data_IF_530269806283
#
_entry.id   IF_530269806283
#
_cell.length_a   1.000
_cell.length_b   1.000
_cell.length_c   1.000
_cell.angle_alpha   90.00
_cell.angle_beta   90.00
_cell.angle_gamma   90.00
#
_symmetry.space_group_name_H-M   'P 1'
#
loop_
_entity.id
_entity.type
_entity.pdbx_description
1 polymer ?
#
# COMPACT_ATOMS: atom_id res chain seq x y z
N UNK A 1 -9.52 -1.61 -7.01
CA UNK A 1 -8.55 -3.14 -6.26
C UNK A 1 -9.93 -3.72 -5.82
N UNK A 2 -9.92 -4.97 -6.15
CA UNK A 2 -10.51 -6.38 -5.50
C UNK A 2 -9.76 -7.21 -4.01
N UNK A 3 -10.70 -6.95 -3.29
CA UNK A 3 -10.24 -7.50 -2.05
C UNK A 3 -11.44 -8.98 -1.91
N UNK A 4 -10.86 -9.51 -1.01
CA UNK A 4 -12.00 -9.96 -0.16
C UNK A 4 -11.66 -9.54 1.37
N UNK A 5 -12.78 -9.40 2.03
CA UNK A 5 -12.53 -8.63 3.54
C UNK A 5 -12.75 -10.23 4.27
N UNK A 6 -11.52 -10.13 5.05
CA UNK A 6 -11.56 -11.57 6.23
C UNK A 6 -12.01 -11.33 7.70
N UNK A 7 -11.33 -9.80 8.23
CA UNK A 7 -11.87 -9.78 9.58
C UNK A 7 -11.47 -8.81 9.82
N UNK A 8 -12.03 -7.98 10.98
CA UNK A 8 -11.94 -7.23 11.25
C UNK A 8 -11.01 -6.97 12.18
N UNK A 9 -9.62 -6.57 12.47
CA UNK A 9 -8.45 -6.30 13.40
C UNK A 9 -9.04 -5.76 13.95
N UNK A 10 -9.41 -4.26 14.03
CA UNK A 10 -10.38 -3.30 15.07
C UNK A 10 -11.09 -2.84 14.20
N UNK A 11 -12.48 -3.34 15.18
CA UNK A 11 -14.25 -2.42 14.34
C UNK A 11 -13.67 -1.00 14.74
N UNK A 12 -14.59 -0.54 13.71
CA UNK A 12 -15.04 1.22 13.48
C UNK A 12 -15.31 1.38 14.31
N UNK A 13 -15.71 2.20 15.28
CA UNK A 13 -16.52 3.10 15.89
C UNK A 13 -16.80 4.68 15.45
N UNK A 14 -17.64 5.43 16.58
CA UNK A 14 -17.86 6.43 16.12
C UNK A 14 -16.95 7.67 16.02
N UNK A 15 -15.63 7.32 17.04
CA UNK A 15 -14.28 7.60 17.27
C UNK A 15 -13.24 7.26 17.15
N UNK A 16 -12.83 6.03 16.36
CA UNK A 16 -11.88 5.25 16.09
C UNK A 16 -12.17 4.90 14.65
N UNK A 17 -11.23 5.09 13.35
CA UNK A 17 -11.08 4.09 12.78
C UNK A 17 -10.82 2.88 12.73
N UNK A 18 -11.18 1.66 11.28
CA UNK A 18 -11.00 0.60 11.50
C UNK A 18 -9.25 0.10 11.16
N UNK A 19 -9.44 -1.21 11.64
CA UNK A 19 -8.33 -1.68 11.08
C UNK A 19 -8.80 -3.25 10.29
N UNK A 20 -9.06 -3.71 9.05
CA UNK A 20 -9.62 -4.90 8.05
C UNK A 20 -8.35 -5.48 7.78
N UNK A 21 -8.76 -6.72 8.00
CA UNK A 21 -7.93 -7.87 7.63
C UNK A 21 -8.47 -7.70 5.60
N UNK A 22 -8.06 -7.58 5.03
CA UNK A 22 -8.53 -8.00 3.35
C UNK A 22 -6.94 -9.24 3.05
N UNK A 23 -7.72 -9.77 1.90
CA UNK A 23 -7.08 -10.45 1.05
C UNK A 23 -7.20 -9.66 -0.54
N UNK A 24 -5.91 -9.73 -1.11
CA UNK A 24 -5.93 -8.62 -2.15
C UNK A 24 -5.80 -9.50 -3.56
N UNK A 25 -7.37 -10.07 -3.99
CA UNK A 25 -7.51 -10.90 -5.00
C UNK A 25 -7.34 -10.50 -6.73
N UNK A 26 -6.79 -9.70 -6.46
CA UNK A 26 -6.55 -9.01 -8.12
C UNK A 26 -4.79 -9.76 -8.28
N UNK A 27 -4.44 -9.75 -6.98
CA UNK A 27 -3.05 -10.44 -7.64
C UNK A 27 -2.84 -12.10 -8.16
N UNK A 28 -2.45 -12.67 -8.68
CA UNK A 28 -1.93 -13.70 -9.09
C UNK A 28 -1.94 -14.71 -7.42
N UNK A 29 -1.41 -14.16 -6.72
CA UNK A 29 -1.65 -15.21 -5.66
C UNK A 29 -2.82 -14.18 -4.45
N UNK A 30 -3.56 -14.53 -3.94
CA UNK A 30 -4.44 -13.65 -2.77
C UNK A 30 -3.24 -13.54 -1.75
N UNK A 31 -3.09 -11.87 -1.44
CA UNK A 31 -2.21 -11.26 -0.20
C UNK A 31 -2.91 -10.69 0.49
N UNK A 32 -2.48 -11.55 1.85
CA UNK A 32 -3.76 -10.93 3.38
C UNK A 32 -2.35 -9.78 3.67
N UNK A 33 -3.72 -8.67 3.71
CA UNK A 33 -3.13 -7.15 4.04
C UNK A 33 -3.77 -6.59 5.42
N UNK A 34 -3.45 -5.75 5.95
CA UNK A 34 -4.40 -4.84 6.84
C UNK A 34 -4.93 -3.52 6.09
N UNK A 35 -5.57 -3.17 5.79
CA UNK A 35 -5.98 -1.83 5.17
C UNK A 35 -6.54 -1.23 7.14
N UNK A 36 -6.06 0.16 6.69
CA UNK A 36 -6.87 1.40 7.32
C UNK A 36 -7.93 1.55 7.03
N UNK A 37 -9.08 2.17 7.64
CA UNK A 37 -10.26 2.13 7.25
C UNK A 37 -10.79 3.58 8.21
N UNK A 38 -10.94 4.96 7.28
CA UNK A 38 -11.73 5.89 7.85
C UNK A 38 -13.54 6.13 7.58
N UNK A 39 -14.09 6.60 8.74
CA UNK A 39 -15.63 6.80 8.04
C UNK A 39 -16.17 5.48 7.48
N UNK A 40 -15.48 4.61 7.74
CA UNK A 40 -16.52 3.12 6.40
C UNK A 40 -16.85 2.33 8.07
N UNK A 41 -18.49 2.30 8.30
CA UNK A 41 -19.08 1.58 9.46
C UNK A 41 -18.85 -0.10 8.56
N UNK A 42 -19.18 -0.69 9.66
CA UNK A 42 -19.12 -2.42 9.43
C UNK A 42 -20.22 -3.01 8.53
N UNK A 43 -21.19 -2.35 8.71
CA UNK A 43 -22.29 -2.79 7.30
C UNK A 43 -21.95 -2.70 6.03
N UNK A 44 -21.33 -1.32 5.47
CA UNK A 44 -20.27 -1.25 4.37
C UNK A 44 -19.58 -2.20 3.35
N UNK A 45 -19.01 -3.24 4.59
CA UNK A 45 -18.31 -4.28 4.15
C UNK A 45 -18.58 -5.49 4.39
N UNK A 46 -18.68 -6.02 3.22
CA UNK A 46 -19.43 -7.82 3.42
C UNK A 46 -18.00 -8.92 3.25
N UNK A 47 -18.24 -9.61 4.64
CA UNK A 47 -17.43 -10.61 4.75
C UNK A 47 -17.32 -11.64 3.89
N UNK A 48 -16.25 -12.06 3.67
CA UNK A 48 -15.80 -13.29 2.73
C UNK A 48 -16.23 -13.48 1.92
N UNK A 49 -16.30 -11.98 0.80
CA UNK A 49 -16.66 -11.72 -0.22
C UNK A 49 -16.13 -11.23 -0.92
N UNK A 50 -15.63 -10.94 -2.41
CA UNK A 50 -15.06 -10.00 -3.15
C UNK A 50 -15.82 -9.26 -3.23
N UNK A 51 -14.79 -7.83 -2.71
CA UNK A 51 -15.32 -6.42 -2.97
C UNK A 51 -14.69 -5.41 -3.61
N UNK A 52 -15.26 -4.39 -4.37
CA UNK A 52 -13.73 -3.55 -4.69
C UNK A 52 -13.61 -2.66 -3.86
N UNK A 53 -12.20 -2.02 -3.57
CA UNK A 53 -12.15 -0.95 -2.88
C UNK A 53 -11.33 -0.19 -3.66
N UNK A 54 -11.40 1.21 -3.75
CA UNK A 54 -10.56 2.52 -3.32
C UNK A 54 -9.44 1.99 -2.65
N UNK A 55 -8.03 1.84 -2.90
CA UNK A 55 -6.58 2.42 -1.89
C UNK A 55 -5.82 3.38 -2.33
N UNK A 56 -5.10 3.41 -1.21
CA UNK A 56 -3.67 4.54 -1.17
C UNK A 56 -3.00 3.94 -0.48
N UNK A 57 -1.48 4.05 -0.76
CA UNK A 57 -0.44 3.86 -0.13
C UNK A 57 0.27 5.53 0.46
N UNK A 58 0.10 5.00 1.52
CA UNK A 58 0.95 6.65 2.38
C UNK A 58 2.50 5.90 2.60
N UNK A 59 3.38 6.57 2.24
CA UNK A 59 4.81 6.20 2.57
C UNK A 59 5.28 7.00 4.02
N UNK A 60 5.88 5.96 4.74
CA UNK A 60 6.71 5.88 6.02
C UNK A 60 7.84 6.42 5.95
N UNK A 61 8.24 7.09 5.32
CA UNK A 61 9.64 8.00 4.59
C UNK A 61 10.79 6.98 4.26
N UNK A 62 10.51 5.93 3.91
CA UNK A 62 11.75 4.92 3.96
C UNK A 62 12.58 4.70 2.46
N UNK A 63 11.63 5.47 1.95
CA UNK A 63 10.93 5.05 -0.01
C UNK A 63 13.02 5.51 -0.24
N UNK A 64 13.30 4.37 -1.16
CA UNK A 64 14.15 4.38 -2.15
C UNK A 64 13.99 3.39 -3.19
N UNK A 65 14.92 4.78 -4.38
CA UNK A 65 14.54 4.73 -5.90
C UNK A 65 15.31 4.07 -6.24
N UNK A 66 15.34 2.97 -7.71
CA UNK A 66 16.07 2.88 -8.64
C UNK A 66 15.46 3.47 -9.92
N UNK A 67 16.49 3.93 -10.51
CA UNK A 67 16.24 4.09 -12.00
C UNK A 67 15.90 3.19 -12.91
N UNK A 68 16.07 1.97 -12.91
CA UNK A 68 15.63 0.93 -13.54
C UNK A 68 15.83 -0.61 -12.95
N UNK A 69 15.39 -1.44 -13.27
CA UNK A 69 15.71 -3.03 -13.14
C UNK A 69 17.25 -3.07 -13.18
N UNK A 70 17.82 -3.16 -13.52
CA UNK A 70 19.91 -3.04 -14.18
C UNK A 70 20.09 -2.06 -12.52
N UNK A 71 19.63 -1.16 -12.59
CA UNK A 71 20.22 -0.13 -11.21
C UNK A 71 19.86 -1.10 -10.11
N UNK A 72 18.39 -1.75 -9.94
CA UNK A 72 18.13 -2.11 -8.36
C UNK A 72 19.46 -3.72 -8.38
N UNK A 73 19.27 -4.22 -9.56
CA UNK A 73 20.01 -5.48 -9.90
C UNK A 73 21.70 -5.45 -8.92
N UNK A 74 22.29 -4.01 -9.76
CA UNK A 74 23.55 -3.85 -9.12
C UNK A 74 23.66 -3.64 -8.23
N UNK A 75 22.31 -3.37 -6.94
CA UNK A 75 22.64 -2.74 -5.69
C UNK A 75 22.96 -3.70 -4.57
N UNK A 76 23.16 -3.76 -3.63
CA UNK A 76 23.80 -4.67 -2.90
C UNK A 76 22.89 -4.53 -1.61
N UNK A 77 21.80 -4.16 -1.46
CA UNK A 77 20.39 -3.88 -1.00
C UNK A 77 19.04 -4.43 -1.89
N UNK A 78 19.26 -5.08 -3.29
CA UNK A 78 18.07 -5.79 -4.15
C UNK A 78 18.19 -6.73 -3.87
N UNK A 79 18.09 -7.10 -2.77
CA UNK A 79 17.54 -8.96 -2.01
C UNK A 79 16.41 -9.74 -2.43
N UNK A 80 15.52 -8.96 -2.78
CA UNK A 80 14.22 -9.00 -3.31
C UNK A 80 13.52 -9.08 -4.47
N UNK A 81 12.94 -10.15 -5.05
CA UNK A 81 12.66 -9.30 -6.18
C UNK A 81 11.88 -7.71 -6.51
N UNK A 82 11.87 -7.43 -7.88
CA UNK A 82 11.73 -6.00 -8.17
C UNK A 82 10.30 -5.46 -8.20
N UNK A 83 9.61 -6.54 -8.07
CA UNK A 83 8.14 -6.47 -7.42
C UNK A 83 7.90 -7.80 -6.68
N UNK A 84 7.69 -6.98 -5.27
CA UNK A 84 7.29 -8.03 -4.36
C UNK A 84 6.42 -7.02 -2.58
N UNK A 85 5.69 -7.73 -2.20
CA UNK A 85 4.90 -7.28 -1.74
C UNK A 85 4.92 -7.98 -0.33
N UNK A 86 5.03 -7.64 1.14
CA UNK A 86 5.14 -8.12 2.26
C UNK A 86 4.29 -7.62 3.26
N UNK A 87 3.49 -8.09 3.63
CA UNK A 87 2.24 -7.73 4.81
C UNK A 87 2.97 -7.79 6.20
N UNK A 88 4.26 -6.47 6.71
CA UNK A 88 5.02 -6.78 7.40
C UNK A 88 3.83 -6.36 8.83
N UNK A 89 2.81 -5.63 8.40
CA UNK A 89 1.69 -4.76 9.47
C UNK A 89 1.12 -6.21 10.26
N UNK A 90 1.08 -7.16 9.60
CA UNK A 90 0.26 -8.50 9.67
C UNK A 90 0.75 -9.75 11.04
N UNK A 91 2.08 -9.50 10.60
CA UNK A 91 3.03 -10.65 10.97
C UNK A 91 4.13 -9.98 11.66
N UNK A 92 4.45 -10.96 12.88
CA UNK A 92 5.65 -10.22 13.37
C UNK A 92 7.22 -10.47 12.90
N UNK A 93 8.04 -9.87 12.66
CA UNK A 93 9.33 -10.22 12.15
C UNK A 93 10.19 -10.73 12.99
N UNK A 94 10.51 -12.57 13.19
CA UNK A 94 11.31 -13.36 13.46
C UNK A 94 10.47 -13.95 14.72
N UNK A 95 9.04 -14.20 14.46
CA UNK A 95 8.29 -15.10 15.23
C UNK A 95 7.48 -14.28 16.31
N UNK A 96 6.85 -15.41 17.44
CA UNK A 96 5.63 -14.90 18.51
C UNK A 96 6.23 -13.83 19.09
N UNK A 97 6.00 -12.50 18.51
CA UNK A 97 5.97 -11.45 19.71
C UNK A 97 4.95 -10.87 20.32
N UNK A 98 4.76 -11.06 21.44
CA UNK A 98 3.48 -10.91 22.33
C UNK A 98 3.00 -9.27 22.44
N UNK A 99 4.13 -8.46 22.28
CA UNK A 99 3.84 -7.12 22.30
C UNK A 99 3.66 -6.84 20.48
N UNK A 100 3.60 -7.79 19.56
CA UNK A 100 3.19 -6.81 18.25
C UNK A 100 2.14 -6.78 18.38
N UNK A 101 1.33 -5.33 17.90
CA UNK A 101 -0.08 -4.92 17.44
C UNK A 101 -0.18 -4.68 15.74
N UNK A 102 -1.16 -6.16 15.54
CA UNK A 102 -1.23 -5.98 13.70
C UNK A 102 -1.74 -4.12 13.57
N UNK A 103 -1.32 -4.09 11.96
CA UNK A 103 -1.27 -2.77 11.27
C UNK A 103 -1.17 -2.55 9.83
N UNK A 104 -1.40 -1.68 9.43
CA UNK A 104 -1.68 -1.44 7.39
C UNK A 104 -0.63 -1.43 7.05
N UNK A 105 0.39 -1.91 7.68
CA UNK A 105 1.62 -1.48 7.00
C UNK A 105 2.13 -2.53 6.28
N UNK A 106 2.90 -2.29 5.32
CA UNK A 106 3.49 -3.41 4.21
C UNK A 106 4.32 -2.63 3.47
N UNK A 107 5.61 -3.84 2.63
CA UNK A 107 6.62 -4.01 2.36
C UNK A 107 6.21 -3.72 0.54
N UNK A 108 6.62 -2.88 0.00
CA UNK A 108 6.15 -2.62 -0.98
C UNK A 108 7.48 -2.97 -2.17
N UNK A 109 7.85 -3.61 -3.08
CA UNK A 109 8.72 -3.42 -4.67
C UNK A 109 7.95 -3.14 -5.99
N UNK A 110 7.99 -2.20 -6.03
CA UNK A 110 6.98 -1.95 -7.46
C UNK A 110 7.48 -0.85 -8.42
N UNK A 111 7.21 -0.94 -10.09
CA UNK A 111 8.00 -0.31 -10.86
C UNK A 111 6.94 1.13 -11.26
N UNK A 112 7.13 2.01 -11.05
CA UNK A 112 6.47 3.37 -11.42
C UNK A 112 5.80 3.40 -12.63
N UNK A 113 4.86 3.24 -13.14
CA UNK A 113 4.13 3.68 -14.36
C UNK A 113 3.91 5.11 -14.80
N UNK A 114 3.31 5.38 -13.75
CA UNK A 114 2.74 6.99 -13.83
C UNK A 114 3.31 8.07 -12.90
N UNK A 115 3.41 9.09 -13.00
CA UNK A 115 3.62 10.53 -11.94
C UNK A 115 2.42 11.60 -12.64
N UNK A 116 2.14 11.92 -11.28
CA UNK A 116 0.88 13.02 -11.69
C UNK A 116 1.28 14.13 -11.53
N UNK A 117 1.44 15.34 -12.20
CA UNK A 117 2.15 16.58 -12.25
C UNK A 117 1.85 17.39 -11.05
N UNK A 118 0.34 17.05 -11.12
CA UNK A 118 -0.52 17.99 -10.11
C UNK A 118 -1.12 17.36 -8.88
N UNK A 119 -0.63 17.34 -8.07
CA UNK A 119 -1.39 16.05 -6.60
C UNK A 119 -2.85 16.84 -6.39
N UNK A 120 -2.51 18.66 -5.81
CA UNK A 120 -3.27 19.35 -5.32
C UNK A 120 -4.56 18.92 -5.97
N UNK A 121 -4.84 18.23 -7.51
CA UNK A 121 -5.86 17.92 -8.51
C UNK A 121 -6.65 16.77 -7.85
N UNK A 122 -5.90 16.38 -6.78
CA UNK A 122 -6.61 14.53 -6.05
C UNK A 122 -6.65 15.21 -4.67
N UNK A 123 -6.88 16.18 -4.43
CA UNK A 123 -6.82 16.56 -2.55
C UNK A 123 -5.57 16.30 -2.19
N UNK A 124 -4.22 16.17 -2.70
CA UNK A 124 -2.97 15.86 -1.93
C UNK A 124 -2.36 17.48 -2.19
N UNK A 125 -1.39 17.77 -0.67
CA UNK A 125 -0.42 18.41 -1.17
C UNK A 125 0.60 18.90 -1.88
N UNK A 126 0.82 20.22 -2.08
CA UNK A 126 1.97 20.50 -3.31
C UNK A 126 3.40 19.92 -2.97
N UNK A 127 3.60 19.52 -1.74
CA UNK A 127 4.80 19.09 -1.25
C UNK A 127 5.00 17.42 -1.20
N UNK A 128 3.88 17.15 -1.89
CA UNK A 128 3.39 15.73 -1.89
C UNK A 128 3.79 15.07 -3.48
N UNK A 129 5.00 13.64 -3.50
CA UNK A 129 4.24 13.26 -4.99
C UNK A 129 3.18 12.06 -4.71
N UNK A 130 2.19 12.43 -5.50
CA UNK A 130 1.60 11.50 -6.52
C UNK A 130 1.74 10.57 -7.63
N UNK A 131 1.88 9.22 -7.27
CA UNK A 131 2.37 8.34 -8.53
C UNK A 131 1.70 7.31 -8.09
N UNK A 132 1.80 6.26 -9.35
CA UNK A 132 0.82 4.98 -9.77
C UNK A 132 2.27 4.43 -10.03
N UNK A 133 2.13 2.97 -9.55
CA UNK A 133 3.05 2.18 -9.59
C UNK A 133 2.44 0.68 -9.97
N UNK A 134 3.09 -0.26 -11.05
CA UNK A 134 2.68 -1.53 -10.63
C UNK A 134 3.49 -2.42 -9.66
N UNK A 135 2.70 -3.58 -9.45
CA UNK A 135 3.31 -4.58 -8.16
C UNK A 135 2.32 -5.96 -8.53
N UNK A 136 3.09 -6.67 -9.59
CA UNK A 136 2.79 -7.90 -9.19
C UNK A 136 1.34 -8.27 -10.23
N UNK A 137 1.07 -7.11 -11.21
CA UNK A 137 -0.02 -7.08 -12.37
C UNK A 137 -0.81 -6.32 -11.98
N UNK A 138 -0.82 -5.62 -10.37
CA UNK A 138 -2.04 -4.91 -10.27
C UNK A 138 -1.16 -3.58 -9.86
N UNK A 139 -2.10 -2.09 -10.48
CA UNK A 139 -1.50 -1.00 -10.46
C UNK A 139 -1.99 -0.16 -8.86
N UNK A 140 -1.02 0.01 -7.97
CA UNK A 140 -1.20 0.89 -6.69
C UNK A 140 -0.79 2.36 -6.97
N UNK A 141 -1.77 2.95 -5.94
CA UNK A 141 -1.80 5.03 -6.10
C UNK A 141 -0.79 4.89 -4.61
N UNK A 142 -0.17 5.59 -4.80
CA UNK A 142 0.87 6.06 -3.73
C UNK A 142 1.33 7.45 -3.36
N UNK A 143 0.96 7.73 -2.31
CA UNK A 143 1.54 9.16 -1.60
C UNK A 143 3.02 9.17 -1.21
N UNK A 144 3.57 10.38 -0.76
CA UNK A 144 4.52 10.33 -0.32
C UNK A 144 5.66 11.98 -0.35
N UNK A 145 6.14 11.89 0.84
CA UNK A 145 6.26 13.82 1.17
C UNK A 145 7.60 13.89 0.34
N UNK A 146 7.73 14.69 -0.47
CA UNK A 146 8.65 15.34 -1.53
C UNK A 146 10.17 15.39 -0.23
N UNK A 147 10.08 16.07 0.73
CA UNK A 147 11.24 15.85 1.97
C UNK A 147 11.56 14.85 2.00
N UNK A 148 10.57 13.91 1.85
CA UNK A 148 11.70 12.68 2.39
C UNK A 148 12.18 11.72 0.83
N UNK A 149 12.09 11.99 -0.27
CA UNK A 149 12.35 11.47 -1.37
C UNK A 149 13.59 12.33 -1.74
N UNK A 150 15.01 11.77 -2.22
CA UNK A 150 16.09 12.36 -2.58
C UNK A 150 16.34 12.20 -4.02
N UNK A 151 16.12 11.23 -3.97
CA UNK A 151 15.93 10.49 -5.99
C UNK A 151 15.14 11.10 -6.90
N UNK A 152 15.06 11.23 -7.90
CA UNK A 152 14.02 11.04 -8.87
C UNK A 152 13.77 10.10 -9.45
N UNK A 153 11.77 10.31 -9.03
CA UNK A 153 11.24 9.40 -9.63
C UNK A 153 10.48 9.49 -11.25
N UNK A 154 10.45 8.34 -12.24
CA UNK A 154 9.67 8.90 -12.96
C UNK A 154 9.70 7.80 -13.47
N UNK A 155 8.45 7.24 -14.30
CA UNK A 155 7.92 5.97 -15.06
C UNK A 155 9.27 5.04 -15.57
N UNK A 156 8.84 3.72 -14.96
CA UNK A 156 10.50 2.87 -15.42
C UNK A 156 11.13 2.61 -13.60
N UNK A 157 11.61 3.76 -13.00
CA UNK A 157 11.91 3.50 -11.81
C UNK A 157 11.22 2.54 -10.96
N UNK A 158 12.17 1.62 -10.14
CA UNK A 158 11.72 0.77 -9.08
C UNK A 158 11.70 1.54 -7.61
N UNK A 159 10.44 0.98 -6.70
CA UNK A 159 10.76 2.11 -5.68
C UNK A 159 9.85 1.19 -4.67
N UNK A 160 11.11 1.15 -3.51
CA UNK A 160 10.49 0.22 -2.53
C UNK A 160 10.57 0.86 -1.05
N UNK A 161 9.76 0.62 -0.28
CA UNK A 161 9.09 1.78 0.53
C UNK A 161 8.41 0.40 1.83
N UNK A 162 8.52 1.08 3.16
CA UNK A 162 6.88 0.57 3.50
C UNK A 162 6.09 1.72 4.08
N UNK A 163 5.11 0.95 3.32
CA UNK A 163 3.52 1.75 3.37
C UNK A 163 2.67 1.78 4.20
N UNK A 164 2.05 2.42 4.80
CA UNK A 164 0.83 2.88 4.84
C UNK A 164 -0.37 2.56 4.22
N UNK A 165 -1.13 1.40 4.45
CA UNK A 165 -2.59 1.17 3.33
C UNK A 165 -3.64 2.14 4.14
N UNK A 166 -4.25 2.90 3.42
CA UNK A 166 -5.71 3.43 3.57
C UNK A 166 -6.92 2.72 2.52
N UNK A 167 -7.65 2.48 2.73
CA UNK A 167 -9.15 2.16 1.79
C UNK A 167 -10.59 1.97 2.24
N UNK A 168 -11.15 1.86 1.47
CA UNK A 168 -12.83 2.41 1.55
C UNK A 168 -12.98 1.15 0.26
N UNK A 169 -14.24 0.98 0.58
CA UNK A 169 -15.60 -0.16 -0.51
C UNK A 169 -15.35 1.62 -1.41
N UNK A 170 -15.27 0.74 -2.89
CA UNK A 170 -15.58 1.64 -3.98
C UNK A 170 -17.36 1.99 -4.19
N UNK A 171 -17.78 3.01 -4.48
CA UNK A 171 -19.02 3.63 -4.61
C UNK A 171 -19.40 2.96 -5.73
N UNK A 172 -20.53 2.12 -5.35
CA UNK A 172 -20.97 0.86 -6.31
C UNK A 172 -22.02 2.24 -7.58
N UNK A 173 -20.96 2.38 -8.28
CA UNK A 173 -21.62 3.27 -9.91
C UNK A 173 -22.71 2.04 -10.27
#
# INVERSE_FOLDING_TARGET
MKVRPMEWIKKPDANADGLLKVELTDMEFGVPVGVETHNVSEEEVTMDQEQEFEMILESTGQTKVYRDQADYEERPDGHMAPESIIPCGLFPAGGDDPSFEPGATVIIHGTVTKLYDDPTAFGFSEDEFLYSMNCLGVELDVVASKNEITETITPGSIVSDIYWIQGWPAENS
#
